data_IF_504524728737
#
_entry.id   IF_504524728737
#
_cell.length_a   1.000
_cell.length_b   1.000
_cell.length_c   1.000
_cell.angle_alpha   90.00
_cell.angle_beta   90.00
_cell.angle_gamma   90.00
#
_symmetry.space_group_name_H-M   'P 1'
#
loop_
_entity.id
_entity.type
_entity.pdbx_description
1 polymer ?
#
# COMPACT_ATOMS: atom_id res chain seq x y z
N UNK A 1 19.40 5.54 19.59
CA UNK A 1 17.88 5.48 19.69
C UNK A 1 17.52 5.16 18.41
N UNK A 2 16.55 4.52 18.24
CA UNK A 2 16.02 3.97 17.06
C UNK A 2 15.52 4.78 16.26
N UNK A 3 16.03 4.94 14.73
CA UNK A 3 15.22 5.15 13.61
C UNK A 3 15.18 3.99 12.96
N UNK A 4 14.18 3.23 13.30
CA UNK A 4 13.88 2.22 12.32
C UNK A 4 12.55 2.86 11.50
N UNK A 5 12.65 2.95 10.33
CA UNK A 5 11.27 3.19 9.15
C UNK A 5 10.92 1.18 9.83
N UNK A 6 9.47 1.35 9.78
CA UNK A 6 8.26 0.34 10.85
C UNK A 6 8.86 -0.88 9.67
N UNK A 7 9.05 -1.24 8.57
CA UNK A 7 9.54 -2.31 7.91
C UNK A 7 10.84 -2.88 8.37
N UNK A 8 12.31 -1.54 8.76
CA UNK A 8 12.94 -2.54 9.23
C UNK A 8 13.11 -2.88 10.47
N UNK A 9 12.20 -2.65 11.23
CA UNK A 9 11.96 -3.31 12.81
C UNK A 9 11.63 -4.80 12.72
N UNK A 10 10.33 -4.98 12.06
CA UNK A 10 9.86 -6.04 11.90
C UNK A 10 10.17 -7.13 10.84
N UNK A 11 11.34 -6.95 9.70
CA UNK A 11 12.65 -7.60 9.73
C UNK A 11 13.78 -8.46 10.75
N UNK A 12 13.86 -6.86 11.32
CA UNK A 12 14.76 -7.47 12.47
C UNK A 12 14.55 -8.49 13.39
N UNK A 13 13.11 -8.40 13.79
CA UNK A 13 12.72 -8.98 14.69
C UNK A 13 12.24 -10.69 14.29
N UNK A 14 11.93 -10.23 12.95
CA UNK A 14 11.77 -12.40 11.89
C UNK A 14 13.39 -12.31 12.17
N UNK A 15 14.20 -12.28 11.86
CA UNK A 15 15.88 -12.48 11.88
C UNK A 15 16.60 -13.05 13.26
N UNK A 16 16.47 -12.36 14.27
CA UNK A 16 17.07 -12.62 15.61
C UNK A 16 16.08 -12.35 16.56
N UNK A 17 14.70 -12.47 16.36
CA UNK A 17 13.61 -12.07 17.39
C UNK A 17 13.81 -10.89 18.24
N UNK A 18 12.20 -11.25 18.79
CA UNK A 18 11.79 -9.97 18.89
C UNK A 18 12.41 -9.43 20.70
N UNK A 19 12.97 -10.41 21.46
CA UNK A 19 14.00 -10.06 22.37
C UNK A 19 15.40 -9.22 22.57
N UNK A 20 16.07 -10.07 21.50
CA UNK A 20 17.22 -9.27 20.72
C UNK A 20 17.32 -8.04 19.97
N UNK A 21 16.22 -7.90 19.07
CA UNK A 21 15.76 -6.62 18.62
C UNK A 21 15.41 -5.41 19.34
N UNK A 22 14.81 -5.87 20.76
CA UNK A 22 14.57 -4.84 21.57
C UNK A 22 15.63 -3.74 22.56
N UNK A 23 16.90 -4.81 22.51
CA UNK A 23 17.63 -4.50 23.49
C UNK A 23 18.39 -3.24 23.24
N UNK A 24 18.93 -2.41 24.39
CA UNK A 24 18.81 -1.11 23.99
C UNK A 24 20.67 -0.69 23.90
N UNK A 25 21.68 -1.51 24.24
CA UNK A 25 22.96 -1.89 23.76
C UNK A 25 23.16 -1.99 22.51
N UNK A 26 22.32 -2.64 21.37
CA UNK A 26 22.61 -3.53 20.49
C UNK A 26 22.17 -2.11 19.03
N UNK A 27 23.46 -2.38 18.37
CA UNK A 27 23.54 -1.68 16.72
C UNK A 27 23.16 -2.75 15.56
N UNK A 28 22.77 -2.10 14.70
CA UNK A 28 22.48 -2.73 13.39
C UNK A 28 22.59 -1.95 12.84
N UNK A 29 23.17 -2.72 11.36
CA UNK A 29 23.82 -2.12 9.89
C UNK A 29 23.24 -3.07 9.03
N UNK A 30 23.21 -2.20 7.52
CA UNK A 30 22.70 -3.28 6.32
C UNK A 30 23.74 -3.27 5.46
N UNK A 31 24.66 -4.60 4.77
CA UNK A 31 25.20 -4.29 3.81
C UNK A 31 24.21 -4.34 2.06
N UNK A 32 24.41 -3.83 1.15
CA UNK A 32 23.84 -4.51 -0.12
C UNK A 32 25.23 -4.40 -1.50
N UNK A 33 25.04 -5.63 -1.66
CA UNK A 33 26.32 -5.85 -3.04
C UNK A 33 24.98 -6.36 -4.52
N UNK A 34 25.51 -5.07 -5.12
CA UNK A 34 24.02 -4.82 -6.39
C UNK A 34 24.64 -5.22 -7.84
N UNK A 35 23.64 -5.85 -8.23
CA UNK A 35 24.40 -5.92 -9.91
C UNK A 35 23.11 -5.35 -10.87
N UNK A 36 22.99 -4.08 -10.76
CA UNK A 36 21.77 -3.91 -12.02
C UNK A 36 22.05 -3.80 -13.05
N UNK A 37 20.59 -4.81 -13.33
CA UNK A 37 20.51 -5.38 -14.86
C UNK A 37 19.22 -4.31 -15.56
N UNK A 38 18.14 -4.27 -15.80
CA UNK A 38 17.63 -3.64 -16.63
C UNK A 38 16.73 -2.81 -15.83
N UNK A 39 16.25 -1.29 -15.96
CA UNK A 39 14.83 -0.72 -15.41
C UNK A 39 14.28 -0.72 -16.19
N UNK A 40 12.85 -0.78 -15.43
CA UNK A 40 11.08 -0.50 -15.90
C UNK A 40 10.69 0.01 -15.90
N UNK A 41 10.16 1.16 -16.60
CA UNK A 41 9.59 2.23 -16.43
C UNK A 41 7.95 2.33 -16.77
N UNK A 42 6.78 2.13 -16.00
CA UNK A 42 5.48 2.59 -16.41
C UNK A 42 4.83 3.49 -16.96
N UNK A 43 4.55 4.07 -18.50
CA UNK A 43 4.31 4.75 -18.27
C UNK A 43 2.76 5.68 -18.04
N UNK A 44 3.05 6.90 -17.30
CA UNK A 44 1.97 7.28 -16.08
C UNK A 44 1.36 8.40 -16.84
N UNK A 45 1.50 9.23 -17.82
CA UNK A 45 1.22 10.27 -18.24
C UNK A 45 -0.68 10.12 -18.12
N UNK A 46 -1.31 11.36 -18.01
CA UNK A 46 -2.86 11.43 -17.88
C UNK A 46 -3.67 10.77 -18.84
N UNK A 47 -3.14 10.69 -20.23
CA UNK A 47 -3.39 9.77 -21.27
C UNK A 47 -3.30 8.15 -21.07
N UNK A 48 -2.20 7.80 -20.40
CA UNK A 48 -2.12 6.47 -20.44
C UNK A 48 -2.68 6.15 -19.36
N UNK A 49 -2.74 6.70 -18.10
CA UNK A 49 -3.77 6.04 -17.07
C UNK A 49 -5.16 6.15 -17.69
N UNK A 50 -5.56 7.10 -18.26
CA UNK A 50 -6.61 6.85 -18.83
C UNK A 50 -6.86 5.58 -19.57
N UNK A 51 -6.20 5.50 -20.60
CA UNK A 51 -6.05 4.06 -21.06
C UNK A 51 -5.87 2.90 -20.22
N UNK A 52 -5.13 2.86 -19.19
CA UNK A 52 -5.04 1.93 -18.19
C UNK A 52 -6.12 1.24 -17.89
N UNK A 53 -7.06 2.32 -16.49
CA UNK A 53 -8.15 2.46 -16.40
C UNK A 53 -9.27 2.02 -17.38
N UNK A 54 -9.60 2.46 -18.37
CA UNK A 54 -10.36 2.05 -19.46
C UNK A 54 -10.16 0.30 -19.85
N UNK A 55 -8.85 0.19 -20.39
CA UNK A 55 -8.69 -1.46 -21.30
C UNK A 55 -8.12 -1.91 -20.83
N UNK A 56 -6.43 -1.80 -19.58
CA UNK A 56 -5.79 -2.81 -19.37
C UNK A 56 -5.56 -3.28 -18.02
N UNK A 57 -6.76 -2.70 -16.91
CA UNK A 57 -6.66 -3.78 -15.99
C UNK A 57 -6.93 -5.05 -16.11
N UNK A 58 -6.06 -5.69 -15.40
CA UNK A 58 -6.19 -7.62 -15.29
C UNK A 58 -8.02 -7.55 -14.93
N UNK A 59 -8.72 -8.57 -16.15
CA UNK A 59 -9.74 -8.76 -16.05
C UNK A 59 -10.05 -9.30 -14.35
N UNK A 60 -9.50 -9.85 -13.55
CA UNK A 60 -9.64 -10.88 -12.62
C UNK A 60 -9.59 -9.36 -11.31
N UNK A 61 -8.44 -8.46 -11.23
CA UNK A 61 -8.39 -7.61 -10.57
C UNK A 61 -9.38 -6.57 -10.46
N UNK A 62 -10.28 -6.64 -11.94
CA UNK A 62 -11.48 -5.38 -12.18
C UNK A 62 -12.48 -6.39 -11.53
N UNK A 63 -13.14 -7.69 -11.50
CA UNK A 63 -13.71 -8.33 -11.38
C UNK A 63 -13.79 -8.08 -9.59
N UNK A 64 -12.99 -8.30 -9.04
CA UNK A 64 -12.78 -8.07 -7.46
C UNK A 64 -12.86 -6.63 -6.92
N UNK A 65 -12.62 -5.55 -8.11
CA UNK A 65 -12.68 -4.42 -7.56
C UNK A 65 -14.36 -3.99 -7.39
N UNK A 66 -14.90 -5.21 -7.95
CA UNK A 66 -16.40 -4.38 -8.38
C UNK A 66 -17.34 -6.20 -7.18
N UNK A 67 -17.00 -7.18 -6.96
CA UNK A 67 -17.15 -8.27 -6.28
C UNK A 67 -17.17 -8.04 -4.89
N UNK A 68 -16.05 -7.46 -4.32
CA UNK A 68 -16.19 -7.83 -2.54
C UNK A 68 -15.61 -6.38 -2.00
N UNK A 69 -15.58 -6.28 -0.72
CA UNK A 69 -15.45 -5.00 0.08
C UNK A 69 -13.88 -4.42 -0.17
N UNK A 70 -14.09 -2.87 0.07
CA UNK A 70 -12.73 -2.51 -0.17
C UNK A 70 -11.86 -2.60 0.55
N UNK A 71 -12.38 -3.19 2.37
CA UNK A 71 -11.45 -3.70 3.43
C UNK A 71 -10.69 -4.80 2.58
N UNK A 72 -11.34 -5.77 2.41
CA UNK A 72 -11.19 -7.03 1.75
C UNK A 72 -10.09 -6.47 0.33
N UNK A 73 -10.53 -5.54 -0.38
CA UNK A 73 -9.62 -5.50 -1.86
C UNK A 73 -7.97 -5.36 -1.50
N UNK A 74 -8.23 -3.83 -0.69
CA UNK A 74 -6.73 -3.68 -0.54
C UNK A 74 -5.83 -4.15 0.66
N UNK A 75 -6.68 -5.30 1.51
CA UNK A 75 -5.77 -6.24 1.84
C UNK A 75 -5.01 -7.23 1.05
N UNK A 76 -5.55 -7.51 0.16
CA UNK A 76 -5.63 -8.39 -1.31
C UNK A 76 -4.02 -8.12 -2.14
N UNK A 77 -4.73 -6.54 -2.49
CA UNK A 77 -3.48 -5.72 -3.40
C UNK A 77 -2.85 -5.02 -3.15
N UNK A 78 -2.89 -4.52 -1.76
CA UNK A 78 -2.46 -3.58 -1.50
C UNK A 78 -2.77 -2.04 -1.53
N UNK A 79 -2.24 -0.78 -1.49
CA UNK A 79 -2.71 0.49 -1.85
C UNK A 79 -1.81 1.07 -3.02
N UNK A 80 -0.71 0.23 -3.78
CA UNK A 80 0.55 0.78 -4.48
C UNK A 80 0.63 0.13 -5.17
N UNK A 81 0.99 0.30 -6.33
CA UNK A 81 1.44 -0.07 -7.81
C UNK A 81 3.28 0.05 -8.20
N UNK A 82 3.94 -0.71 -8.56
CA UNK A 82 4.97 -0.69 -9.30
C UNK A 82 5.15 0.20 -10.38
N UNK A 83 5.78 1.61 -10.23
CA UNK A 83 5.82 2.01 -11.92
C UNK A 83 7.28 2.34 -12.14
N UNK A 84 8.40 2.09 -11.49
CA UNK A 84 9.25 2.52 -11.82
C UNK A 84 10.74 1.31 -10.68
N UNK A 85 11.03 0.62 -10.79
CA UNK A 85 11.72 -0.47 -10.67
C UNK A 85 12.83 -0.99 -11.22
N UNK A 86 14.10 -1.63 -10.73
CA UNK A 86 15.23 -2.44 -11.09
C UNK A 86 14.78 -3.48 -10.97
N UNK A 87 15.48 -4.13 -12.54
CA UNK A 87 15.93 -5.57 -11.88
C UNK A 87 17.48 -6.01 -12.22
N UNK A 88 17.73 -7.01 -11.27
CA UNK A 88 19.46 -7.57 -11.85
C UNK A 88 19.72 -8.55 -10.15
N UNK A 89 20.70 -8.43 -9.51
CA UNK A 89 20.70 -9.18 -8.27
C UNK A 89 21.06 -8.45 -7.44
N UNK A 90 20.79 -8.63 -5.97
CA UNK A 90 21.26 -7.87 -4.39
C UNK A 90 21.23 -9.13 -3.50
N UNK A 91 22.65 -9.21 -3.22
CA UNK A 91 22.64 -10.07 -1.58
C UNK A 91 22.80 -8.58 -1.17
N UNK A 92 22.07 -9.32 0.39
CA UNK A 92 21.84 -8.20 1.67
C UNK A 92 22.15 -9.25 2.45
N UNK A 93 22.83 -8.08 3.23
CA UNK A 93 23.54 -8.77 4.66
C UNK A 93 23.23 -7.97 6.00
N UNK A 94 22.33 -7.96 6.42
CA UNK A 94 21.95 -7.33 8.00
C UNK A 94 22.61 -7.99 9.07
N UNK A 95 23.73 -7.06 9.97
CA UNK A 95 24.60 -6.61 10.47
C UNK A 95 23.41 -7.14 12.31
N UNK A 96 24.08 -7.35 13.01
CA UNK A 96 23.82 -7.06 14.58
C UNK A 96 24.92 -7.17 15.54
N UNK A 97 25.03 -6.35 16.49
CA UNK A 97 26.27 -6.69 17.50
C UNK A 97 25.74 -5.75 18.88
N UNK A 98 26.71 -6.15 19.75
CA UNK A 98 26.65 -5.50 21.05
C UNK A 98 27.51 -4.35 21.30
N UNK A 99 26.67 -2.96 21.29
CA UNK A 99 27.89 -1.86 21.42
C UNK A 99 28.34 -1.71 23.00
N UNK A 100 29.26 -1.69 23.30
CA UNK A 100 30.10 -1.35 24.75
C UNK A 100 30.04 -0.71 25.03
N UNK A 101 29.95 0.87 24.86
CA UNK A 101 29.77 1.90 25.26
C UNK A 101 28.97 3.19 25.35
N UNK A 102 28.79 3.82 26.03
CA UNK A 102 27.82 5.02 26.02
C UNK A 102 27.61 6.24 24.71
N UNK A 103 28.54 5.87 23.79
CA UNK A 103 28.54 7.16 22.50
C UNK A 103 26.96 7.18 22.32
N UNK A 104 27.69 8.67 21.55
CA UNK A 104 26.75 9.25 20.99
C UNK A 104 26.20 8.73 19.58
N UNK A 105 24.38 8.51 19.03
CA UNK A 105 24.32 7.74 17.93
C UNK A 105 24.89 7.71 16.87
N UNK A 106 25.38 9.24 16.42
CA UNK A 106 26.14 9.37 15.16
C UNK A 106 27.78 8.71 15.12
N UNK A 107 28.34 8.35 16.13
CA UNK A 107 29.32 7.81 16.57
C UNK A 107 29.24 6.18 16.34
N UNK A 108 28.39 5.63 17.10
CA UNK A 108 27.42 3.85 16.84
C UNK A 108 27.33 3.90 15.39
N UNK A 109 26.99 4.55 14.84
CA UNK A 109 26.46 4.55 12.79
C UNK A 109 27.90 4.50 12.68
N UNK A 110 29.16 5.41 12.71
CA UNK A 110 30.45 5.28 12.12
C UNK A 110 30.89 4.20 12.87
N UNK A 111 31.04 3.19 13.63
CA UNK A 111 31.64 2.43 13.81
C UNK A 111 30.69 1.22 13.77
N UNK A 112 29.62 1.21 13.16
CA UNK A 112 28.62 -0.03 12.76
C UNK A 112 29.27 -0.09 11.13
N UNK A 113 29.10 1.31 10.68
CA UNK A 113 29.82 1.44 9.15
C UNK A 113 31.22 0.87 8.66
N UNK A 114 32.03 0.75 9.58
CA UNK A 114 33.60 0.65 9.77
C UNK A 114 33.59 -0.54 9.97
N UNK A 115 32.82 -1.02 10.86
CA UNK A 115 32.75 -3.01 11.15
C UNK A 115 32.12 -3.34 9.38
N UNK A 116 31.46 -3.01 9.30
CA UNK A 116 30.65 -3.58 8.23
C UNK A 116 32.25 -3.12 7.40
N UNK A 117 32.40 -2.15 6.64
CA UNK A 117 33.39 -2.24 5.69
C UNK A 117 34.69 -3.06 5.33
N UNK A 118 34.71 -3.27 6.91
CA UNK A 118 36.14 -4.29 7.22
C UNK A 118 35.36 -5.39 7.46
N UNK A 119 34.35 -5.83 6.91
CA UNK A 119 33.82 -7.35 7.15
C UNK A 119 33.66 -7.74 5.41
N UNK A 120 33.02 -7.02 4.44
CA UNK A 120 33.39 -7.53 3.31
C UNK A 120 34.83 -7.05 2.41
N UNK A 121 35.22 -7.52 1.27
CA UNK A 121 36.03 -7.12 0.36
C UNK A 121 36.91 -7.54 -0.60
N UNK A 122 38.06 -8.12 -1.03
CA UNK A 122 39.11 -8.65 -1.79
C UNK A 122 39.55 -9.92 -0.85
N UNK A 123 39.51 -11.22 -1.27
CA UNK A 123 40.05 -12.42 -0.48
C UNK A 123 41.60 -11.93 0.36
N UNK A 124 41.43 -12.06 1.50
CA UNK A 124 42.76 -11.79 2.44
C UNK A 124 43.90 -12.88 1.90
N UNK A 125 43.59 -14.43 1.40
CA UNK A 125 44.69 -15.45 1.25
C UNK A 125 45.67 -15.19 -0.01
N UNK A 126 44.97 -14.31 -0.81
CA UNK A 126 45.65 -14.36 -2.39
C UNK A 126 45.67 -13.37 -2.97
N UNK A 127 47.21 -12.48 -2.85
CA UNK A 127 47.34 -11.86 -3.69
C UNK A 127 47.39 -11.53 -5.21
N UNK A 128 46.57 -10.93 -5.13
CA UNK A 128 46.18 -10.12 -6.58
C UNK A 128 44.61 -10.59 -7.21
N UNK A 129 43.90 -11.63 -6.42
CA UNK A 129 42.71 -11.75 -6.86
C UNK A 129 41.68 -10.54 -6.54
N UNK A 130 40.82 -10.70 -7.64
CA UNK A 130 39.70 -9.81 -7.57
C UNK A 130 38.43 -10.51 -6.93
N UNK A 131 38.43 -11.24 -6.22
CA UNK A 131 37.51 -12.10 -5.96
C UNK A 131 37.09 -11.43 -4.15
N UNK A 132 35.68 -10.50 -4.59
CA UNK A 132 35.14 -10.28 -3.32
C UNK A 132 34.40 -11.43 -2.68
N UNK A 133 33.94 -11.08 -1.31
CA UNK A 133 33.51 -11.62 -0.49
C UNK A 133 33.07 -11.25 0.49
N UNK A 134 32.11 -11.94 1.59
CA UNK A 134 31.97 -11.64 3.15
C UNK A 134 32.31 -12.74 3.83
N UNK A 135 33.04 -12.27 4.78
CA UNK A 135 33.22 -13.25 6.15
C UNK A 135 34.48 -13.34 6.42
N UNK A 136 34.68 -15.05 6.87
CA UNK A 136 35.36 -15.29 7.17
C UNK A 136 36.82 -15.25 6.60
N UNK A 137 36.80 -15.22 5.02
CA UNK A 137 38.37 -14.93 4.39
C UNK A 137 38.57 -13.23 4.00
N UNK A 138 37.18 -12.65 3.87
CA UNK A 138 37.37 -11.20 3.65
C UNK A 138 37.41 -10.20 4.36
N UNK A 139 36.96 -10.50 5.91
CA UNK A 139 37.29 -9.69 7.30
C UNK A 139 38.39 -9.31 7.19
N UNK A 140 38.54 -8.06 7.71
CA UNK A 140 39.91 -7.19 8.19
C UNK A 140 39.46 -6.73 9.60
N UNK A 141 40.13 -7.68 10.47
CA UNK A 141 40.20 -7.20 11.85
C UNK A 141 40.84 -6.05 11.94
N UNK A 142 41.42 -5.72 11.66
CA UNK A 142 42.83 -4.65 11.51
C UNK A 142 42.09 -2.83 11.05
N UNK A 143 40.69 -3.50 10.72
CA UNK A 143 39.74 -2.34 10.44
C UNK A 143 38.81 -2.19 11.52
N UNK A 144 38.47 -3.05 12.38
CA UNK A 144 37.70 -3.28 12.92
C UNK A 144 37.68 -2.12 13.93
N UNK A 145 36.61 -1.64 14.37
CA UNK A 145 36.51 -0.96 15.75
C UNK A 145 36.86 -1.11 16.99
N UNK A 146 36.41 -2.18 17.32
CA UNK A 146 36.47 -3.05 18.55
C UNK A 146 35.37 -2.36 19.44
N UNK A 147 34.76 -2.00 19.38
CA UNK A 147 33.58 -1.59 20.09
C UNK A 147 32.36 -1.80 19.89
N UNK A 148 32.02 -2.58 19.13
CA UNK A 148 31.00 -4.05 18.94
C UNK A 148 31.65 -4.97 19.19
N UNK A 149 31.15 -6.12 19.90
CA UNK A 149 31.11 -7.52 20.16
C UNK A 149 29.58 -8.25 19.82
N UNK A 150 30.05 -9.70 19.84
CA UNK A 150 29.15 -11.31 19.42
C UNK A 150 28.54 -10.15 17.99
N UNK A 151 29.38 -9.40 16.72
CA UNK A 151 29.13 -9.21 15.54
C UNK A 151 28.40 -10.55 14.39
N UNK A 152 26.85 -10.56 14.36
CA UNK A 152 26.36 -11.56 13.50
C UNK A 152 25.80 -11.05 12.45
N UNK A 153 25.43 -11.34 11.62
CA UNK A 153 25.16 -11.42 10.41
C UNK A 153 24.48 -12.40 9.54
N UNK A 154 23.12 -11.96 9.12
CA UNK A 154 21.63 -13.00 8.38
C UNK A 154 22.06 -12.54 7.11
N UNK A 155 22.04 -13.36 6.15
CA UNK A 155 21.78 -12.66 3.97
C UNK A 155 21.14 -13.36 3.38
N UNK A 156 21.05 -12.19 2.70
CA UNK A 156 19.86 -12.94 1.61
C UNK A 156 20.03 -12.33 0.87
N UNK A 157 19.76 -13.19 -0.68
CA UNK A 157 20.07 -13.22 -2.06
C UNK A 157 18.64 -13.37 -3.22
N UNK A 158 19.17 -12.11 -3.73
CA UNK A 158 17.81 -11.95 -4.78
C UNK A 158 18.34 -12.12 -6.51
N UNK A 159 18.21 -12.94 -7.15
CA UNK A 159 18.80 -12.99 -8.44
C UNK A 159 20.54 -14.02 -8.46
N UNK A 160 20.84 -14.43 -9.64
CA UNK A 160 22.42 -15.03 -9.85
C UNK A 160 21.66 -16.48 -9.19
N UNK A 161 22.70 -17.09 -8.82
CA UNK A 161 23.16 -18.64 -8.11
C UNK A 161 22.99 -18.76 -7.02
N UNK A 162 23.21 -17.85 -6.49
CA UNK A 162 23.18 -17.59 -4.17
C UNK A 162 21.79 -18.36 -4.09
N UNK A 163 22.19 -19.08 -3.77
CA UNK A 163 20.27 -19.86 -2.66
C UNK A 163 20.63 -19.47 -1.21
N UNK A 164 19.76 -18.35 -1.63
CA UNK A 164 19.19 -17.61 0.16
C UNK A 164 17.89 -16.91 -0.47
N UNK A 165 17.03 -17.28 -0.50
CA UNK A 165 15.74 -16.54 -0.72
C UNK A 165 15.16 -16.05 0.00
N UNK A 166 15.17 -16.44 1.37
CA UNK A 166 15.30 -15.25 2.58
C UNK A 166 16.45 -15.16 3.42
N UNK A 167 16.71 -14.43 4.51
CA UNK A 167 17.73 -14.27 5.42
C UNK A 167 18.01 -15.64 6.21
N UNK A 168 19.28 -15.86 6.08
CA UNK A 168 19.75 -16.94 7.17
C UNK A 168 19.59 -16.76 8.29
N UNK A 169 19.59 -17.76 9.35
CA UNK A 169 20.18 -18.37 10.67
C UNK A 169 21.40 -16.85 11.28
N UNK A 170 21.18 -16.04 11.64
CA UNK A 170 22.09 -15.37 12.27
C UNK A 170 23.47 -15.98 12.85
N UNK A 171 24.33 -15.99 11.87
CA UNK A 171 26.05 -16.20 12.53
C UNK A 171 27.18 -15.45 12.57
N UNK A 172 27.67 -15.81 13.49
CA UNK A 172 28.97 -14.95 13.82
C UNK A 172 29.92 -14.58 12.59
N UNK A 173 30.44 -13.70 12.22
CA UNK A 173 31.42 -13.08 10.92
C UNK A 173 32.45 -13.98 10.16
N UNK A 174 33.00 -15.45 11.47
CA UNK A 174 33.72 -15.78 10.90
C UNK A 174 33.47 -17.36 10.46
N UNK A 175 31.81 -17.11 10.89
CA UNK A 175 31.09 -18.60 10.71
C UNK A 175 30.75 -18.08 9.34
N UNK A 176 30.29 -17.26 8.36
CA UNK A 176 30.00 -16.81 7.54
C UNK A 176 30.69 -16.65 6.71
N UNK A 177 31.11 -17.33 4.92
CA UNK A 177 31.92 -16.78 4.21
C UNK A 177 31.00 -17.21 2.60
N UNK A 178 30.89 -15.77 1.83
CA UNK A 178 29.79 -15.43 1.02
C UNK A 178 31.00 -15.05 -0.26
N UNK A 179 30.79 -16.13 -0.99
CA UNK A 179 31.82 -15.15 -2.08
C UNK A 179 30.69 -14.47 -3.40
N UNK A 180 30.99 -13.42 -3.40
CA UNK A 180 30.32 -12.57 -4.08
C UNK A 180 30.96 -12.26 -5.75
N UNK A 181 31.89 -12.96 -6.20
CA UNK A 181 32.48 -13.15 -7.57
C UNK A 181 31.67 -13.87 -8.03
N UNK A 182 31.91 -15.40 -7.58
CA UNK A 182 30.87 -16.51 -8.34
C UNK A 182 29.43 -15.65 -8.71
N UNK A 183 29.04 -15.42 -7.41
CA UNK A 183 27.43 -14.64 -7.57
C UNK A 183 27.54 -13.88 -8.69
N UNK A 184 28.27 -12.77 -9.10
CA UNK A 184 28.12 -11.85 -9.53
C UNK A 184 28.35 -12.29 -11.46
N UNK A 185 29.35 -13.54 -11.36
CA UNK A 185 29.50 -13.96 -12.81
C UNK A 185 28.22 -14.47 -13.23
N UNK A 186 27.18 -14.94 -12.12
CA UNK A 186 26.02 -15.92 -12.49
C UNK A 186 24.86 -14.83 -13.09
N UNK A 187 25.48 -13.41 -12.80
CA UNK A 187 24.59 -12.47 -13.37
C UNK A 187 24.49 -12.03 -14.68
N UNK A 188 25.22 -13.06 -15.44
CA UNK A 188 26.01 -12.67 -17.15
C UNK A 188 24.35 -13.21 -17.89
N UNK A 189 23.61 -13.53 -17.27
CA UNK A 189 22.61 -13.56 -17.98
C UNK A 189 20.92 -12.60 -18.01
N UNK A 190 20.22 -12.12 -18.55
CA UNK A 190 18.90 -11.69 -18.21
C UNK A 190 17.99 -12.52 -17.36
N UNK A 191 18.36 -13.66 -17.21
CA UNK A 191 17.49 -14.97 -17.31
C UNK A 191 17.66 -15.25 -15.22
N UNK A 192 18.80 -14.63 -15.32
CA UNK A 192 19.04 -14.82 -13.76
C UNK A 192 18.52 -13.19 -12.98
N UNK A 193 18.20 -12.31 -13.52
CA UNK A 193 17.81 -11.12 -12.93
C UNK A 193 16.52 -11.22 -12.20
N UNK A 194 16.47 -10.60 -11.25
CA UNK A 194 15.17 -10.52 -10.47
C UNK A 194 14.75 -9.11 -9.93
N UNK A 195 13.55 -8.56 -9.25
CA UNK A 195 13.43 -7.56 -9.28
C UNK A 195 13.82 -7.17 -7.66
N UNK A 196 14.92 -6.27 -8.09
CA UNK A 196 16.30 -6.08 -6.46
C UNK A 196 15.70 -4.63 -6.18
N UNK A 197 15.46 -3.66 -6.73
CA UNK A 197 15.05 -2.45 -6.24
C UNK A 197 14.08 -1.22 -6.74
N UNK A 198 13.20 -0.13 -5.98
CA UNK A 198 12.02 0.02 -6.39
C UNK A 198 12.65 1.69 -6.39
N UNK A 199 12.88 2.57 -7.66
CA UNK A 199 13.51 3.84 -7.65
C UNK A 199 12.72 5.00 -7.06
N UNK A 200 13.35 6.07 -6.88
CA UNK A 200 12.90 7.27 -6.09
C UNK A 200 11.66 7.54 -6.73
N UNK A 201 9.98 7.69 -6.05
CA UNK A 201 9.24 7.20 -6.48
C UNK A 201 8.21 6.38 -7.28
N UNK A 202 8.96 5.11 -7.24
CA UNK A 202 8.55 4.11 -8.14
C UNK A 202 7.51 3.40 -7.86
N UNK A 203 7.02 3.85 -6.40
CA UNK A 203 5.56 3.77 -6.16
C UNK A 203 4.54 5.03 -6.91
N UNK A 204 3.42 4.16 -7.26
CA UNK A 204 2.08 4.99 -7.65
C UNK A 204 0.78 4.71 -6.71
N UNK A 205 -0.21 5.39 -6.12
CA UNK A 205 -1.12 4.66 -5.67
C UNK A 205 -1.89 3.95 -6.58
N UNK A 206 -2.48 2.86 -5.84
CA UNK A 206 -3.40 2.19 -7.05
C UNK A 206 -4.39 3.13 -7.04
N UNK A 207 -5.27 4.07 -6.43
CA UNK A 207 -6.46 5.04 -6.45
C UNK A 207 -5.63 5.72 -7.56
N UNK A 208 -5.04 5.77 -8.46
CA UNK A 208 -4.51 6.55 -9.80
C UNK A 208 -5.02 5.72 -10.46
N UNK A 209 -5.21 4.36 -10.72
CA UNK A 209 -5.59 3.15 -11.84
C UNK A 209 -6.95 2.61 -11.51
N UNK A 210 -8.26 3.78 -10.68
CA UNK A 210 -9.09 3.14 -10.98
C UNK A 210 -10.10 4.63 -11.39
N UNK A 211 -11.40 4.12 -11.54
CA UNK A 211 -11.88 5.74 -12.47
C UNK A 211 -13.35 6.15 -11.03
N UNK A 212 -13.67 5.11 -10.34
CA UNK A 212 -14.62 5.55 -9.18
C UNK A 212 -13.69 6.49 -8.19
N UNK A 213 -14.92 7.59 -8.04
CA UNK A 213 -14.05 8.37 -7.06
C UNK A 213 -14.38 7.90 -5.62
N UNK A 214 -15.43 7.01 -5.36
CA UNK A 214 -15.73 6.49 -4.15
C UNK A 214 -14.63 5.41 -3.81
N UNK A 215 -13.75 4.37 -4.98
CA UNK A 215 -13.12 3.59 -4.69
C UNK A 215 -11.67 4.47 -4.78
N UNK A 216 -11.25 5.32 -5.50
CA UNK A 216 -9.85 6.00 -5.27
C UNK A 216 -9.58 6.75 -3.84
N UNK A 217 -11.24 6.82 -3.36
CA UNK A 217 -10.61 7.64 -1.63
C UNK A 217 -10.49 6.53 -0.66
N UNK A 218 -11.66 5.65 -0.78
CA UNK A 218 -10.95 4.55 -0.14
C UNK A 218 -9.57 3.79 0.05
N UNK A 219 -9.31 3.83 -1.33
CA UNK A 219 -7.63 3.27 -1.21
C UNK A 219 -6.98 4.49 -1.03
N UNK A 220 -7.07 5.58 -1.00
CA UNK A 220 -6.14 6.72 -0.27
C UNK A 220 -6.66 6.59 1.04
N UNK A 221 -7.79 6.39 1.56
CA UNK A 221 -8.03 6.12 2.97
C UNK A 221 -6.64 5.05 3.90
N UNK A 222 -6.81 4.27 3.41
CA UNK A 222 -6.05 3.09 3.95
C UNK A 222 -4.56 3.37 3.33
N UNK A 223 -4.36 3.92 2.67
CA UNK A 223 -2.70 4.41 2.42
C UNK A 223 -2.33 5.23 3.19
N UNK A 224 -3.33 6.42 3.89
CA UNK A 224 -3.15 6.91 4.87
C UNK A 224 -3.14 6.29 6.36
N UNK A 225 -3.37 4.95 6.47
CA UNK A 225 -4.02 4.74 7.27
C UNK A 225 -5.24 5.18 7.91
N UNK A 226 -5.77 5.91 7.71
CA UNK A 226 -7.15 6.23 8.16
C UNK A 226 -7.88 5.26 7.99
N UNK A 227 -9.10 4.83 9.25
CA UNK A 227 -9.69 4.09 9.25
C UNK A 227 -10.92 3.99 8.01
N UNK A 228 -11.09 2.62 7.42
CA UNK A 228 -12.14 2.35 7.02
C UNK A 228 -13.04 2.07 7.67
N UNK A 229 -14.60 2.69 7.67
CA UNK A 229 -15.68 2.98 7.83
C UNK A 229 -15.90 1.88 6.82
N UNK A 230 -16.16 0.82 6.82
CA UNK A 230 -17.20 -0.09 5.91
C UNK A 230 -17.21 -1.63 6.29
N UNK A 231 -18.42 -2.32 5.85
CA UNK A 231 -19.05 -3.55 6.35
C UNK A 231 -18.02 -4.55 6.29
N UNK A 232 -17.84 -5.60 6.74
CA UNK A 232 -17.76 -6.75 6.50
C UNK A 232 -17.49 -7.23 5.46
N UNK A 233 -18.89 -7.81 5.09
CA UNK A 233 -19.71 -8.03 4.06
C UNK A 233 -20.00 -7.42 3.02
N UNK A 234 -19.94 -8.01 1.63
CA UNK A 234 -20.77 -6.91 0.66
C UNK A 234 -22.42 -6.82 1.10
N UNK A 235 -22.91 -5.53 1.07
CA UNK A 235 -24.37 -5.40 1.37
C UNK A 235 -24.97 -4.99 -0.11
N UNK A 236 -26.45 -5.53 0.21
CA UNK A 236 -27.29 -4.87 -1.26
C UNK A 236 -27.51 -3.39 -1.22
N UNK A 237 -27.13 -2.73 -2.65
CA UNK A 237 -27.57 -1.31 -1.79
C UNK A 237 -28.81 -0.99 -2.08
N UNK A 238 -29.30 0.06 -1.76
CA UNK A 238 -30.35 0.73 -1.31
C UNK A 238 -30.80 2.23 -1.53
N UNK A 239 -32.24 2.73 -1.19
CA UNK A 239 -32.09 4.54 -1.65
C UNK A 239 -32.40 4.65 -0.28
N UNK A 240 -31.74 5.23 0.58
CA UNK A 240 -31.47 5.87 1.92
C UNK A 240 -32.72 7.07 2.02
N UNK A 241 -34.02 7.16 2.57
CA UNK A 241 -34.29 8.47 2.80
C UNK A 241 -34.36 8.73 4.27
N UNK A 242 -33.25 9.65 4.01
CA UNK A 242 -32.79 10.18 5.69
C UNK A 242 -33.65 11.48 5.98
N UNK A 243 -34.22 11.79 7.22
CA UNK A 243 -34.90 12.69 7.88
C UNK A 243 -33.93 13.47 8.55
N UNK A 244 -33.76 14.91 8.60
CA UNK A 244 -33.50 15.68 9.72
C UNK A 244 -33.97 16.77 9.89
N UNK A 245 -33.93 16.83 11.25
CA UNK A 245 -35.44 18.00 11.68
C UNK A 245 -34.04 18.74 12.38
N UNK A 246 -34.09 20.18 12.13
CA UNK A 246 -32.28 20.84 12.48
C UNK A 246 -33.30 22.40 12.91
N UNK A 247 -33.30 22.53 13.90
CA UNK A 247 -34.03 24.08 14.27
C UNK A 247 -35.25 24.49 13.33
N UNK A 248 -36.36 23.51 13.70
CA UNK A 248 -37.79 23.64 13.31
C UNK A 248 -37.47 23.87 11.96
N UNK A 249 -36.86 23.65 10.75
CA UNK A 249 -36.92 22.67 9.53
C UNK A 249 -36.61 21.56 9.59
N UNK A 250 -36.85 20.78 8.46
CA UNK A 250 -36.72 19.46 8.16
C UNK A 250 -36.32 19.34 6.80
N UNK A 251 -34.95 18.50 6.91
CA UNK A 251 -33.90 18.22 5.62
C UNK A 251 -34.25 17.17 5.44
N UNK A 252 -34.96 16.15 4.38
CA UNK A 252 -34.66 15.26 3.76
C UNK A 252 -33.47 14.55 2.64
N UNK A 253 -32.81 13.94 3.23
CA UNK A 253 -31.24 13.67 2.23
C UNK A 253 -32.13 12.27 1.28
N UNK A 254 -32.12 12.22 0.30
CA UNK A 254 -32.21 11.08 -0.88
C UNK A 254 -30.53 10.86 -1.11
N UNK A 255 -29.84 9.11 -0.92
CA UNK A 255 -28.89 8.55 -1.37
C UNK A 255 -29.29 7.58 -1.70
N UNK A 256 -28.24 7.17 -2.82
CA UNK A 256 -27.95 5.72 -2.48
C UNK A 256 -27.14 5.58 -1.98
N UNK A 257 -27.49 4.19 -0.95
CA UNK A 257 -26.06 3.74 -0.53
C UNK A 257 -25.61 2.39 -1.34
N UNK A 258 -24.40 2.62 -1.54
CA UNK A 258 -23.56 1.82 -2.11
C UNK A 258 -23.75 0.78 -1.59
N UNK A 259 -23.03 -0.95 -2.16
CA UNK A 259 -22.27 -1.73 -1.35
C UNK A 259 -21.23 -2.00 -0.24
N UNK A 260 -20.84 -0.83 -0.58
CA UNK A 260 -19.82 -0.56 0.44
C UNK A 260 -19.95 0.85 1.60
N UNK A 261 -21.46 1.18 1.61
CA UNK A 261 -22.13 1.75 2.24
C UNK A 261 -21.49 3.70 2.02
N UNK A 262 -20.70 3.85 1.26
CA UNK A 262 -20.55 4.85 0.20
C UNK A 262 -22.18 5.08 -0.20
N UNK A 263 -22.19 6.89 0.52
CA UNK A 263 -23.35 7.18 0.26
C UNK A 263 -23.62 8.48 -1.24
N UNK A 264 -24.13 8.32 -2.11
CA UNK A 264 -24.24 9.11 -3.33
C UNK A 264 -25.21 10.31 -2.95
N UNK A 265 -24.97 11.18 -3.56
CA UNK A 265 -26.35 12.03 -2.66
C UNK A 265 -27.41 12.43 -4.32
N UNK A 266 -28.40 11.94 -4.24
CA UNK A 266 -29.05 12.05 -5.16
C UNK A 266 -30.10 13.37 -5.10
N UNK A 267 -31.10 13.72 -3.73
CA UNK A 267 -31.84 14.97 -3.78
C UNK A 267 -31.63 15.17 -2.45
N UNK A 268 -31.75 16.64 -2.42
CA UNK A 268 -31.83 17.16 -0.76
C UNK A 268 -33.27 18.46 -0.85
N UNK A 269 -34.16 17.83 0.54
CA UNK A 269 -35.04 18.45 -0.02
C UNK A 269 -35.29 19.61 1.32
N UNK A 270 -35.26 21.09 1.57
CA UNK A 270 -36.00 21.66 2.82
C UNK A 270 -37.01 21.53 2.86
N UNK A 271 -37.94 21.12 4.07
CA UNK A 271 -38.91 21.28 4.29
C UNK A 271 -39.20 22.22 5.24
N UNK A 272 -39.84 23.39 5.56
CA UNK A 272 -39.81 24.65 6.06
C UNK A 272 -41.42 24.21 6.81
N UNK A 273 -41.23 23.89 8.29
CA UNK A 273 -42.26 24.03 9.24
C UNK A 273 -43.76 23.86 8.66
N UNK A 274 -43.99 22.39 8.51
CA UNK A 274 -44.95 21.24 8.66
C UNK A 274 -45.13 20.52 9.26
N UNK A 275 -46.39 20.35 9.86
CA UNK A 275 -46.78 19.07 10.63
C UNK A 275 -46.49 17.91 10.17
N UNK A 276 -46.15 17.11 11.56
CA UNK A 276 -45.52 15.53 11.44
C UNK A 276 -46.18 14.76 10.32
N UNK A 277 -47.32 14.81 10.29
CA UNK A 277 -47.99 13.96 8.83
C UNK A 277 -47.87 14.39 7.85
N UNK A 278 -47.79 15.51 7.34
CA UNK A 278 -46.79 16.47 6.14
C UNK A 278 -45.90 16.16 6.06
N UNK A 279 -44.89 15.78 6.78
CA UNK A 279 -43.45 15.26 6.87
C UNK A 279 -43.82 13.81 6.33
N UNK A 280 -44.54 13.10 6.74
CA UNK A 280 -44.63 11.24 6.70
C UNK A 280 -45.17 11.10 5.25
N UNK A 281 -46.11 12.17 5.01
CA UNK A 281 -46.55 12.26 3.25
C UNK A 281 -45.40 12.85 2.42
N UNK A 282 -44.39 13.64 2.45
CA UNK A 282 -43.30 14.11 1.60
C UNK A 282 -42.37 12.63 1.91
N UNK A 283 -42.02 11.90 2.89
CA UNK A 283 -41.21 10.83 2.58
C UNK A 283 -41.42 9.60 1.57
N UNK A 284 -43.20 9.45 2.13
CA UNK A 284 -43.62 8.59 0.94
C UNK A 284 -43.40 8.90 -0.59
N UNK A 285 -43.95 9.96 -0.53
CA UNK A 285 -43.85 10.55 -2.17
C UNK A 285 -42.41 10.64 -2.50
N UNK A 286 -41.42 11.10 -1.91
CA UNK A 286 -39.65 10.58 -2.06
C UNK A 286 -40.24 9.04 -2.33
N UNK A 287 -40.34 8.32 -1.01
CA UNK A 287 -39.83 6.63 -1.80
C UNK A 287 -40.40 6.15 -2.81
N UNK A 288 -42.27 6.79 -2.83
CA UNK A 288 -42.49 6.03 -4.14
C UNK A 288 -42.37 6.61 -5.69
N UNK A 289 -41.85 7.72 -5.68
CA UNK A 289 -40.83 8.57 -6.40
C UNK A 289 -39.38 7.74 -7.27
N UNK A 290 -38.74 7.26 -6.34
CA UNK A 290 -37.35 6.63 -6.69
C UNK A 290 -37.63 5.07 -6.32
N UNK A 291 -38.41 4.81 -6.11
CA UNK A 291 -38.90 3.09 -6.15
C UNK A 291 -39.03 2.78 -7.63
N UNK A 292 -39.97 4.38 -8.69
CA UNK A 292 -40.07 3.67 -9.85
C UNK A 292 -38.92 3.88 -10.58
N UNK A 293 -37.75 4.51 -10.61
CA UNK A 293 -36.53 4.31 -11.28
C UNK A 293 -35.62 3.31 -10.82
N UNK A 294 -35.11 3.28 -9.64
CA UNK A 294 -34.35 2.41 -8.82
C UNK A 294 -34.31 0.90 -8.84
N UNK A 295 -36.07 0.20 -8.72
CA UNK A 295 -36.42 -0.96 -8.04
C UNK A 295 -35.54 -1.42 -7.10
N UNK A 296 -34.59 -0.85 -6.04
CA UNK A 296 -33.85 -1.08 -5.50
C UNK A 296 -35.28 -0.60 -3.94
N UNK A 297 -34.70 -1.38 -2.78
CA UNK A 297 -35.40 -1.37 -1.50
C UNK A 297 -34.91 0.20 -0.83
N UNK A 298 -36.16 0.87 -0.05
CA UNK A 298 -36.11 2.06 0.07
C UNK A 298 -35.79 1.63 1.59
N UNK A 299 -35.20 2.58 2.50
CA UNK A 299 -35.12 2.90 3.76
C UNK A 299 -35.24 4.03 4.30
N UNK A 300 -36.04 3.87 5.40
CA UNK A 300 -36.22 5.13 6.41
C UNK A 300 -35.54 5.66 6.82
N UNK A 301 -34.86 6.31 6.96
CA UNK A 301 -33.88 6.37 8.65
C UNK A 301 -34.27 8.10 8.86
N UNK A 302 -34.57 8.52 10.47
CA UNK A 302 -35.16 9.59 10.89
C UNK A 302 -34.16 9.55 12.02
N UNK A 303 -33.41 11.06 12.03
CA UNK A 303 -32.60 11.19 13.56
C UNK A 303 -32.92 12.52 14.38
N UNK A 304 -33.24 12.61 15.44
CA UNK A 304 -33.48 13.79 16.34
C UNK A 304 -32.42 14.79 16.77
N UNK A 305 -31.45 14.40 16.27
CA UNK A 305 -30.29 15.35 16.38
C UNK A 305 -29.14 15.50 15.87
N UNK A 306 -28.62 16.92 15.45
CA UNK A 306 -27.45 17.36 15.13
C UNK A 306 -26.31 16.36 14.98
N UNK A 307 -26.15 15.54 15.56
CA UNK A 307 -24.77 15.18 15.83
C UNK A 307 -24.44 14.01 14.53
N UNK A 308 -24.94 14.26 13.26
CA UNK A 308 -24.36 13.79 11.89
C UNK A 308 -24.28 14.89 11.27
N UNK A 309 -22.91 14.76 10.75
CA UNK A 309 -22.56 15.80 9.63
C UNK A 309 -23.16 15.74 8.47
N UNK A 310 -23.61 17.31 7.87
CA UNK A 310 -24.63 16.97 6.42
C UNK A 310 -23.29 17.41 5.48
N UNK A 311 -23.31 17.04 4.37
CA UNK A 311 -24.14 15.05 3.94
C UNK A 311 -23.27 14.38 4.69
N UNK A 312 -23.89 13.39 5.27
CA UNK A 312 -23.44 12.22 5.97
C UNK A 312 -21.52 11.37 5.63
N UNK A 313 -21.16 10.94 6.63
CA UNK A 313 -19.59 10.68 6.05
C UNK A 313 -19.36 9.86 4.90
N UNK A 314 -18.48 10.06 4.32
CA UNK A 314 -18.78 9.09 2.88
C UNK A 314 -19.77 9.50 1.83
N UNK A 315 -20.14 10.90 2.24
CA UNK A 315 -20.55 10.97 1.17
C UNK A 315 -20.39 12.09 -0.14
N UNK A 316 -20.67 11.30 -1.46
CA UNK A 316 -20.35 12.00 -2.49
C UNK A 316 -21.35 12.79 -3.34
N UNK A 317 -21.23 14.27 -3.54
CA UNK A 317 -22.25 15.10 -3.82
C UNK A 317 -22.28 14.94 -5.78
N UNK A 318 -23.31 14.63 -6.33
CA UNK A 318 -23.64 14.48 -7.58
C UNK A 318 -23.35 15.44 -8.52
N UNK A 319 -23.21 16.65 -8.03
CA UNK A 319 -23.53 17.93 -8.31
C UNK A 319 -25.35 17.81 -9.42
N UNK A 320 -25.33 18.77 -10.08
CA UNK A 320 -26.68 18.59 -10.63
C UNK A 320 -26.96 17.20 -11.13
N UNK A 321 -27.95 16.45 -10.58
CA UNK A 321 -28.23 15.13 -10.83
C UNK A 321 -29.84 15.05 -11.28
N UNK A 322 -30.10 14.29 -12.62
CA UNK A 322 -31.27 14.24 -12.61
C UNK A 322 -31.88 13.16 -13.87
N UNK A 323 -32.32 12.09 -13.03
CA UNK A 323 -32.47 10.87 -13.47
C UNK A 323 -32.84 10.46 -14.95
N UNK A 324 -33.49 11.20 -15.35
CA UNK A 324 -33.95 11.08 -17.04
C UNK A 324 -33.23 11.91 -17.85
N UNK A 325 -32.35 12.39 -17.29
CA UNK A 325 -30.94 12.45 -17.90
C UNK A 325 -29.73 11.58 -18.49
N UNK A 326 -30.26 10.40 -17.83
CA UNK A 326 -28.98 9.50 -17.50
C UNK A 326 -28.74 8.56 -18.55
N UNK A 327 -28.28 8.30 -19.60
CA UNK A 327 -27.89 7.67 -20.43
C UNK A 327 -26.75 6.32 -20.27
N UNK A 328 -27.16 4.99 -20.53
CA UNK A 328 -26.40 3.97 -20.41
C UNK A 328 -25.27 3.46 -21.73
N UNK A 329 -24.32 3.99 -21.45
CA UNK A 329 -23.38 3.28 -22.69
C UNK A 329 -23.09 1.71 -21.89
N UNK A 330 -22.67 0.63 -23.02
CA UNK A 330 -22.26 -0.58 -22.21
C UNK A 330 -21.18 -0.44 -23.59
N UNK A 331 -19.80 -0.87 -23.11
CA UNK A 331 -18.83 -1.82 -24.09
C UNK A 331 -18.68 -2.33 -23.94
N UNK A 332 -18.60 -3.15 -25.62
CA UNK A 332 -18.73 -4.80 -25.49
C UNK A 332 -17.26 -5.17 -25.93
N UNK A 333 -16.41 -4.74 -26.24
CA UNK A 333 -14.49 -4.54 -26.09
C UNK A 333 -14.30 -4.49 -24.49
N UNK A 334 -14.67 -3.36 -24.22
CA UNK A 334 -13.93 -3.30 -22.47
C UNK A 334 -15.19 -3.40 -21.70
N UNK A 335 -15.64 -4.96 -21.48
CA UNK A 335 -16.19 -5.78 -20.47
C UNK A 335 -16.70 -4.76 -19.23
N UNK A 336 -17.76 -4.26 -19.34
CA UNK A 336 -18.12 -3.56 -17.88
C UNK A 336 -17.97 -2.75 -17.22
N UNK A 337 -17.78 -1.17 -18.34
CA UNK A 337 -18.25 -0.11 -17.54
C UNK A 337 -19.29 0.70 -17.99
N UNK A 338 -19.92 0.95 -16.92
CA UNK A 338 -21.41 1.89 -16.94
C UNK A 338 -20.60 3.06 -16.84
N UNK A 339 -21.05 3.68 -18.18
CA UNK A 339 -20.88 5.85 -18.07
C UNK A 339 -22.53 5.93 -17.92
N UNK A 340 -22.71 6.84 -16.71
CA UNK A 340 -23.98 7.63 -17.08
C UNK A 340 -23.62 9.29 -17.58
N UNK A 341 -23.71 9.61 -18.62
CA UNK A 341 -23.56 10.73 -19.08
C UNK A 341 -24.76 11.66 -19.31
N UNK A 342 -24.40 12.82 -18.24
CA UNK A 342 -25.86 13.89 -18.11
C UNK A 342 -25.63 14.31 -19.74
N UNK A 343 -26.99 14.56 -20.41
CA UNK A 343 -27.31 15.33 -21.83
C UNK A 343 -27.35 16.99 -21.54
N UNK A 344 -26.86 17.63 -21.68
CA UNK A 344 -26.50 19.28 -21.41
C UNK A 344 -27.18 19.99 -22.65
#
# INVERSE_FOLDING_TARGET
MKLFSIGNKGTIENIYGKDVANETNRVYGEFNAEVLGKKYILETSSNALNMIKLGYLNPSFRNELYSITMAEFVKEYGALVLKDFYTGGRVSAIYSGIYSSSDLVETKEKNIENDINASYGPKKDVSGSANLGIGLHYYDETKMSNKITNMTLSVKAIGGNLSFPTFSSPQGLTQVNIDLSSWMSSMASADSYRMIDIESEGLMPLSKFVLEKNIEQHIRDYLYGLSIEQPMEVQEPYIEVLRRDIQGNTLLITSLVTKNEDRALIDLKNITRVSESKKQEYIRQVANEKSKVYGLKIVNKSFANDTIPIPPNNCFQLGFFNENLLRKYIDNEIIHCIYCIMDL
#
